data_IF_759837600527
#
_entry.id   IF_759837600527
#
_cell.length_a   1.000
_cell.length_b   1.000
_cell.length_c   1.000
_cell.angle_alpha   90.00
_cell.angle_beta   90.00
_cell.angle_gamma   90.00
#
_symmetry.space_group_name_H-M   'P 1'
#
loop_
_entity.id
_entity.type
_entity.pdbx_description
1 polymer ?
#
# COMPACT_ATOMS: atom_id res chain seq x y z
N UNK A 1 17.59 -35.74 -33.99
CA UNK A 1 16.60 -35.02 -32.75
C UNK A 1 15.46 -34.62 -33.12
N UNK A 2 14.66 -35.39 -32.52
CA UNK A 2 13.34 -35.16 -32.65
C UNK A 2 12.96 -33.93 -32.25
N UNK A 3 12.18 -33.08 -32.67
CA UNK A 3 11.42 -31.81 -32.31
C UNK A 3 10.84 -31.89 -30.90
N UNK A 4 11.18 -31.02 -30.10
CA UNK A 4 10.38 -30.82 -28.58
C UNK A 4 8.90 -30.69 -29.44
N UNK A 5 7.95 -31.70 -28.62
CA UNK A 5 6.31 -31.21 -28.77
C UNK A 5 6.11 -30.24 -28.07
N UNK A 6 5.31 -29.27 -28.76
CA UNK A 6 4.33 -28.24 -28.16
C UNK A 6 4.86 -27.63 -26.94
N UNK A 7 4.83 -26.14 -27.31
CA UNK A 7 4.36 -25.01 -26.50
C UNK A 7 3.29 -24.93 -26.34
N UNK A 8 2.33 -25.95 -25.29
CA UNK A 8 1.13 -26.10 -24.80
C UNK A 8 0.74 -24.50 -24.74
N UNK A 9 0.04 -23.30 -25.77
CA UNK A 9 -0.43 -22.17 -24.89
C UNK A 9 -0.87 -21.80 -23.42
N UNK A 10 0.20 -22.01 -22.99
CA UNK A 10 -0.08 -21.67 -21.70
C UNK A 10 -1.93 -20.35 -21.47
N UNK A 11 -2.96 -21.07 -21.36
CA UNK A 11 -3.93 -20.04 -20.18
C UNK A 11 -3.76 -18.88 -19.60
N UNK A 12 -4.22 -17.50 -20.59
CA UNK A 12 -4.24 -16.45 -19.83
C UNK A 12 -4.87 -17.14 -18.23
N UNK A 13 -4.09 -16.52 -17.52
CA UNK A 13 -4.62 -16.20 -15.78
C UNK A 13 -5.81 -15.71 -15.87
N UNK A 14 -6.99 -15.73 -15.11
CA UNK A 14 -7.91 -14.66 -15.36
C UNK A 14 -8.74 -15.19 -13.59
N UNK A 15 -9.45 -13.84 -13.53
CA UNK A 15 -10.14 -14.15 -12.30
C UNK A 15 -10.99 -13.08 -11.94
N UNK A 16 -12.48 -13.13 -11.88
CA UNK A 16 -13.23 -11.84 -11.65
C UNK A 16 -12.87 -11.53 -10.12
N UNK A 17 -13.46 -9.98 -10.53
CA UNK A 17 -12.86 -8.87 -9.38
C UNK A 17 -14.63 -8.62 -9.17
N UNK A 18 -15.50 -8.34 -8.22
CA UNK A 18 -16.48 -8.36 -7.97
C UNK A 18 -16.40 -6.66 -7.05
N UNK A 19 -17.97 -5.93 -6.94
CA UNK A 19 -18.15 -4.96 -6.51
C UNK A 19 -17.43 -5.20 -5.03
N UNK A 20 -17.38 -3.76 -4.25
CA UNK A 20 -16.66 -3.95 -3.67
C UNK A 20 -17.82 -4.12 -2.16
N UNK A 21 -17.61 -4.89 -0.85
CA UNK A 21 -18.30 -5.03 0.26
C UNK A 21 -18.76 -3.59 1.04
N UNK A 22 -19.62 -3.19 1.41
CA UNK A 22 -19.67 -2.30 2.87
C UNK A 22 -18.73 -2.24 3.82
N UNK A 23 -18.70 -3.97 4.04
CA UNK A 23 -17.49 -4.06 5.48
C UNK A 23 -16.63 -5.55 4.86
N UNK A 24 -15.42 -5.34 5.69
CA UNK A 24 -14.79 -6.23 4.80
C UNK A 24 -14.79 -7.18 5.79
N UNK A 25 -16.10 -7.51 6.97
CA UNK A 25 -16.27 -8.45 8.11
C UNK A 25 -17.91 -7.83 7.81
N UNK A 26 -18.41 -9.35 7.72
CA UNK A 26 -20.21 -9.10 7.98
C UNK A 26 -20.53 -10.12 8.92
N UNK A 27 -21.32 -10.13 10.20
CA UNK A 27 -21.79 -11.52 10.96
C UNK A 27 -20.76 -11.85 11.36
N UNK A 28 -19.81 -11.05 11.74
CA UNK A 28 -18.69 -11.91 12.41
C UNK A 28 -17.22 -12.94 11.22
N UNK A 29 -17.76 -12.84 10.29
CA UNK A 29 -16.91 -13.37 9.05
C UNK A 29 -16.52 -12.32 8.02
N UNK A 30 -14.94 -12.75 7.76
CA UNK A 30 -14.48 -12.18 6.53
C UNK A 30 -15.13 -12.36 5.40
N UNK A 31 -15.38 -10.87 4.55
CA UNK A 31 -16.10 -10.95 3.21
C UNK A 31 -14.93 -11.61 2.20
N UNK A 32 -14.51 -12.48 2.00
CA UNK A 32 -13.55 -12.93 1.39
C UNK A 32 -13.59 -12.67 -0.27
N UNK A 33 -12.75 -12.08 -1.15
CA UNK A 33 -13.08 -11.65 -2.20
C UNK A 33 -11.95 -10.93 -2.91
N UNK A 34 -11.83 -10.20 -4.25
CA UNK A 34 -11.51 -9.98 -5.13
C UNK A 34 -12.25 -8.67 -5.69
N UNK A 35 -11.75 -7.44 -5.42
CA UNK A 35 -12.40 -6.52 -5.65
C UNK A 35 -12.52 -5.12 -6.47
N UNK A 36 -12.94 -4.76 -6.93
CA UNK A 36 -13.05 -3.66 -8.44
C UNK A 36 -12.36 -2.42 -8.06
N UNK A 37 -12.51 -2.11 -6.42
CA UNK A 37 -12.59 -0.49 -5.48
C UNK A 37 -12.34 -1.28 -4.21
N UNK A 38 -12.01 0.12 -2.91
CA UNK A 38 -11.88 -0.34 -2.01
C UNK A 38 -13.22 -0.80 -1.51
N UNK A 39 -13.20 -1.55 0.10
CA UNK A 39 -14.44 -1.60 0.64
C UNK A 39 -14.73 -0.29 1.59
N UNK A 40 -16.15 0.18 1.72
CA UNK A 40 -16.62 0.97 2.95
C UNK A 40 -15.73 1.15 3.98
N UNK A 41 -15.48 -0.29 4.78
CA UNK A 41 -15.33 -0.56 6.32
C UNK A 41 -13.97 -1.78 6.22
N UNK A 42 -12.94 -1.02 6.82
CA UNK A 42 -11.83 -2.11 7.08
C UNK A 42 -11.93 -2.40 8.23
N UNK A 43 -12.69 -3.14 8.99
CA UNK A 43 -12.93 -2.91 10.56
C UNK A 43 -12.57 -4.61 11.03
N UNK A 44 -11.14 -4.96 10.57
CA UNK A 44 -10.87 -6.33 10.65
C UNK A 44 -10.89 -6.83 12.47
N UNK A 45 -11.52 -6.17 13.10
CA UNK A 45 -11.50 -6.47 14.88
C UNK A 45 -12.74 -7.05 14.92
N UNK A 46 -14.02 -6.87 14.02
CA UNK A 46 -15.25 -7.73 14.29
C UNK A 46 -15.44 -9.11 14.01
N UNK A 47 -14.59 -9.81 13.41
CA UNK A 47 -14.43 -10.91 13.61
C UNK A 47 -14.56 -11.62 14.49
N UNK A 48 -15.16 -12.94 14.35
CA UNK A 48 -15.57 -13.97 15.68
C UNK A 48 -14.72 -15.30 15.33
N UNK A 49 -13.88 -15.36 16.81
CA UNK A 49 -13.23 -16.29 16.77
C UNK A 49 -12.53 -16.61 15.71
N UNK A 50 -10.91 -15.21 15.68
CA UNK A 50 -10.03 -15.26 14.59
C UNK A 50 -8.82 -16.42 14.42
N UNK A 51 -8.93 -17.29 15.66
CA UNK A 51 -8.34 -18.19 16.14
C UNK A 51 -8.90 -19.77 16.70
N UNK A 52 -10.49 -19.43 15.90
CA UNK A 52 -10.83 -20.88 16.34
C UNK A 52 -12.19 -20.29 17.75
N UNK A 53 -11.32 -19.53 18.53
CA UNK A 53 -11.70 -19.73 19.94
C UNK A 53 -12.27 -18.23 20.09
N UNK A 54 -12.77 -17.40 20.85
CA UNK A 54 -13.26 -16.27 21.27
C UNK A 54 -11.93 -15.59 21.76
N UNK A 55 -11.70 -14.70 21.24
CA UNK A 55 -10.38 -13.36 22.27
C UNK A 55 -10.94 -12.26 22.24
N UNK A 56 -10.92 -11.67 22.97
CA UNK A 56 -10.71 -9.74 23.61
C UNK A 56 -10.53 -9.37 22.20
N UNK A 57 -11.24 -7.95 22.14
CA UNK A 57 -11.37 -7.11 21.25
C UNK A 57 -9.24 -6.73 20.99
N UNK A 58 -9.06 -6.12 22.23
CA UNK A 58 -7.29 -5.87 22.14
C UNK A 58 -6.33 -7.09 21.83
N UNK A 59 -7.12 -8.13 21.81
CA UNK A 59 -6.26 -9.32 21.43
C UNK A 59 -6.34 -9.43 20.13
N UNK A 60 -7.31 -8.80 19.59
CA UNK A 60 -7.85 -8.81 17.90
C UNK A 60 -6.34 -7.67 17.56
N UNK A 61 -6.58 -6.77 17.85
CA UNK A 61 -5.79 -5.70 17.69
C UNK A 61 -4.69 -5.56 17.88
N UNK A 62 -4.19 -5.90 18.91
CA UNK A 62 -2.41 -6.34 18.99
C UNK A 62 -2.25 -7.05 17.51
N UNK A 63 -2.95 -8.41 17.71
CA UNK A 63 -2.56 -9.60 16.09
C UNK A 63 -2.47 -8.84 14.77
N UNK A 64 -3.81 -7.98 14.80
CA UNK A 64 -3.71 -7.41 13.72
C UNK A 64 -2.71 -6.08 13.19
N UNK A 65 -1.87 -6.93 11.93
CA UNK A 65 -0.90 -5.95 11.59
C UNK A 65 -1.75 -5.28 10.44
N UNK A 66 -0.90 -3.80 10.51
CA UNK A 66 -1.43 -2.54 9.54
C UNK A 66 -0.81 -1.73 9.31
N UNK A 67 -0.49 -1.51 8.00
CA UNK A 67 0.30 -0.26 7.36
C UNK A 67 -0.61 0.43 6.30
N UNK A 68 -0.06 1.59 5.84
CA UNK A 68 -0.12 2.32 4.85
C UNK A 68 0.75 2.22 4.08
N UNK A 69 1.71 2.65 3.13
CA UNK A 69 2.34 3.02 2.05
C UNK A 69 2.15 3.46 0.77
N UNK A 70 3.03 4.41 0.00
CA UNK A 70 2.99 4.61 -1.29
C UNK A 70 4.30 4.85 -1.47
N UNK A 71 4.09 4.26 -3.00
CA UNK A 71 4.71 3.94 -3.93
C UNK A 71 4.84 4.62 -5.13
N UNK A 72 5.67 6.26 -5.21
CA UNK A 72 5.31 7.17 -6.46
C UNK A 72 6.14 7.55 -6.63
N UNK A 73 6.15 8.59 -7.73
CA UNK A 73 7.29 9.53 -8.65
C UNK A 73 7.34 9.16 -10.14
N UNK A 74 8.46 9.35 -10.76
CA UNK A 74 8.59 9.34 -12.56
C UNK A 74 9.62 8.74 -13.13
N UNK A 75 10.08 9.45 -14.04
CA UNK A 75 11.30 8.58 -14.74
C UNK A 75 12.16 8.57 -13.83
N UNK A 76 12.55 9.27 -13.27
CA UNK A 76 13.98 9.95 -12.67
C UNK A 76 14.37 9.34 -11.17
N UNK A 77 12.92 10.33 -10.35
CA UNK A 77 12.86 9.55 -8.90
C UNK A 77 11.93 8.68 -8.76
N UNK A 78 11.95 7.58 -7.43
CA UNK A 78 11.27 6.78 -7.21
C UNK A 78 11.08 6.76 -5.34
N UNK A 79 10.08 7.36 -5.08
CA UNK A 79 9.94 7.56 -3.67
C UNK A 79 9.01 6.70 -3.37
N UNK A 80 9.75 5.76 -1.91
CA UNK A 80 8.65 5.55 -1.30
C UNK A 80 8.69 5.39 0.28
N UNK A 81 7.20 5.60 0.66
CA UNK A 81 6.96 5.90 2.22
C UNK A 81 5.86 4.83 2.97
N UNK A 82 6.26 4.59 3.86
CA UNK A 82 5.41 3.10 4.95
C UNK A 82 5.06 4.06 6.47
N UNK A 83 4.08 3.72 6.72
CA UNK A 83 3.45 4.28 8.23
C UNK A 83 3.02 2.52 8.42
N UNK A 84 3.67 1.53 9.28
CA UNK A 84 3.38 0.48 9.54
C UNK A 84 3.74 0.05 11.21
N UNK A 85 2.14 -0.43 11.59
CA UNK A 85 1.77 -1.07 12.86
C UNK A 85 1.85 -2.66 12.95
N UNK A 86 3.69 -2.61 13.46
CA UNK A 86 3.26 -4.41 13.90
C UNK A 86 2.72 -4.24 15.35
N UNK A 87 2.03 -3.66 16.09
CA UNK A 87 1.83 -3.19 17.21
C UNK A 87 2.68 -3.31 18.80
N UNK A 88 3.26 -4.11 18.41
CA UNK A 88 4.43 -4.40 19.21
C UNK A 88 5.70 -2.95 18.89
N UNK A 89 5.39 -2.94 17.90
CA UNK A 89 6.38 -1.78 17.45
C UNK A 89 5.91 -0.81 15.50
N UNK A 90 6.08 0.18 15.76
CA UNK A 90 5.90 1.25 14.53
C UNK A 90 7.14 1.84 13.88
N UNK A 91 6.78 1.62 12.25
CA UNK A 91 7.86 1.79 11.81
C UNK A 91 7.19 3.15 10.76
N UNK A 92 7.57 3.92 10.75
CA UNK A 92 8.03 5.01 9.77
C UNK A 92 9.00 5.06 9.17
N UNK A 93 8.68 5.31 7.59
CA UNK A 93 9.76 5.47 7.01
C UNK A 93 9.87 6.16 5.36
N UNK A 94 10.88 6.96 5.13
CA UNK A 94 10.36 7.54 3.55
C UNK A 94 11.87 7.11 3.23
N UNK A 95 11.83 7.06 1.61
CA UNK A 95 13.14 7.03 0.85
C UNK A 95 12.93 7.66 -0.40
N UNK A 96 13.37 8.30 -0.61
CA UNK A 96 13.81 8.80 -1.85
C UNK A 96 14.90 8.50 -2.95
N UNK A 97 14.45 7.84 -3.90
CA UNK A 97 15.84 7.54 -4.67
C UNK A 97 15.92 7.75 -5.74
N UNK A 98 17.13 8.13 -5.83
CA UNK A 98 17.92 9.02 -7.45
C UNK A 98 18.35 7.93 -8.44
N UNK A 99 16.94 7.70 -9.44
CA UNK A 99 17.54 6.61 -10.85
C UNK A 99 18.73 7.02 -11.30
N UNK A 100 18.83 8.33 -12.14
CA UNK A 100 19.97 9.00 -12.60
C UNK A 100 21.28 8.83 -11.58
N UNK A 101 21.06 9.70 -10.40
CA UNK A 101 22.90 9.27 -9.85
C UNK A 101 22.92 8.40 -9.01
N UNK A 102 22.25 7.19 -8.90
CA UNK A 102 22.21 5.62 -8.25
C UNK A 102 22.28 5.85 -6.43
N UNK A 103 21.39 6.71 -6.44
CA UNK A 103 21.60 7.31 -4.81
C UNK A 103 19.79 7.30 -3.88
N UNK A 104 20.03 7.17 -2.65
CA UNK A 104 18.82 6.86 -1.58
C UNK A 104 19.46 7.65 -0.49
N UNK A 105 18.23 8.32 -0.67
CA UNK A 105 18.04 9.52 0.94
C UNK A 105 16.97 8.55 1.73
N UNK A 106 16.80 8.31 2.54
CA UNK A 106 16.07 7.54 3.52
C UNK A 106 16.30 7.71 5.17
N UNK A 107 15.00 8.03 5.73
CA UNK A 107 15.04 7.68 7.15
C UNK A 107 13.95 6.41 7.46
N UNK A 108 14.51 6.30 8.55
CA UNK A 108 13.53 4.54 9.18
C UNK A 108 13.97 5.44 10.46
N UNK A 109 12.51 5.05 11.57
CA UNK A 109 12.51 5.19 12.70
C UNK A 109 11.55 4.03 13.12
N UNK A 110 11.88 3.31 14.14
CA UNK A 110 11.34 1.96 14.77
C UNK A 110 10.99 2.69 16.11
N UNK A 111 9.73 2.63 16.48
CA UNK A 111 8.92 3.26 17.75
C UNK A 111 8.65 2.28 18.80
N UNK A 112 8.92 1.80 19.77
CA UNK A 112 8.45 0.66 20.15
C UNK A 112 6.87 1.43 20.67
N UNK A 113 6.04 0.30 20.86
CA UNK A 113 4.33 0.32 20.31
C UNK A 113 3.76 1.06 19.67
N UNK A 114 4.86 1.82 18.96
CA UNK A 114 4.74 2.96 18.13
C UNK A 114 2.89 2.86 17.54
N UNK A 115 1.98 3.97 17.17
CA UNK A 115 0.95 3.96 16.49
C UNK A 115 0.58 5.13 15.71
N UNK A 116 0.27 4.92 14.64
CA UNK A 116 -0.51 5.95 13.91
C UNK A 116 -1.80 6.65 13.72
N UNK A 117 -2.33 5.65 14.21
CA UNK A 117 -3.76 6.10 14.10
C UNK A 117 -4.16 5.48 12.49
N UNK A 118 -4.14 4.35 11.99
CA UNK A 118 -4.66 3.60 11.14
C UNK A 118 -5.87 2.78 11.62
N UNK A 119 -6.80 3.29 11.03
CA UNK A 119 -8.60 3.31 11.17
C UNK A 119 -9.06 2.08 10.33
N UNK A 120 -10.15 1.83 10.59
CA UNK A 120 -11.63 1.13 9.47
C UNK A 120 -11.75 2.10 8.23
N UNK A 121 -11.68 3.49 8.20
CA UNK A 121 -11.91 4.41 7.40
C UNK A 121 -10.69 5.23 6.89
N UNK A 122 -10.28 5.61 5.87
CA UNK A 122 -9.19 6.56 5.86
C UNK A 122 -9.31 7.73 5.16
N UNK A 123 -11.11 7.64 5.23
CA UNK A 123 -11.67 9.18 4.55
C UNK A 123 -11.61 10.22 5.99
N UNK A 124 -11.35 11.69 5.07
CA UNK A 124 -11.19 12.45 6.08
C UNK A 124 -9.90 12.06 7.13
N UNK A 125 -9.28 10.66 7.22
CA UNK A 125 -8.14 11.27 7.85
C UNK A 125 -6.85 11.56 7.66
N UNK A 126 -5.87 11.94 8.87
CA UNK A 126 -4.13 12.70 8.60
C UNK A 126 -3.77 11.60 9.48
N UNK A 127 -3.00 10.64 8.90
CA UNK A 127 -2.15 9.77 9.51
C UNK A 127 -0.41 10.28 10.12
N UNK A 128 0.22 10.44 10.44
CA UNK A 128 1.27 11.06 10.61
C UNK A 128 2.15 10.56 11.61
N UNK A 129 3.58 10.91 11.36
CA UNK A 129 4.38 10.47 12.23
C UNK A 129 5.53 11.65 12.26
N UNK A 130 5.79 12.24 13.77
CA UNK A 130 6.82 13.44 13.68
C UNK A 130 7.46 13.26 14.63
N UNK A 131 8.67 13.69 14.72
CA UNK A 131 10.46 13.43 15.54
C UNK A 131 10.67 15.61 15.74
N UNK A 132 11.64 15.31 16.42
CA UNK A 132 12.39 16.75 16.48
C UNK A 132 13.52 17.01 14.84
N UNK A 133 13.11 15.84 14.18
CA UNK A 133 14.12 15.70 12.67
C UNK A 133 13.15 15.41 11.42
N UNK A 134 12.62 14.78 12.15
CA UNK A 134 11.28 13.66 10.57
C UNK A 134 10.33 14.24 10.80
N UNK A 135 9.36 14.50 9.23
CA UNK A 135 8.07 14.16 9.86
C UNK A 135 7.54 13.52 8.37
N UNK A 136 6.47 12.65 8.65
CA UNK A 136 5.31 12.25 7.34
C UNK A 136 4.20 12.37 7.70
N UNK A 137 3.41 12.48 7.10
CA UNK A 137 2.38 13.04 7.27
C UNK A 137 0.99 12.73 5.46
N UNK A 138 0.21 11.66 5.70
CA UNK A 138 -0.78 11.16 4.83
C UNK A 138 -2.36 11.88 5.33
N UNK A 139 -3.46 12.54 4.55
CA UNK A 139 -3.98 12.91 4.37
C UNK A 139 -5.00 12.58 3.06
N UNK A 140 -6.54 11.86 3.50
CA UNK A 140 -7.11 11.44 2.60
C UNK A 140 -8.08 12.09 2.49
N UNK A 141 -8.80 12.46 1.70
CA UNK A 141 -9.63 13.54 0.95
C UNK A 141 -10.61 12.78 -0.04
N UNK A 142 -11.09 11.51 -0.08
CA UNK A 142 -11.45 10.54 -0.94
C UNK A 142 -13.13 11.17 -1.65
N UNK A 143 -14.09 12.04 -0.54
CA UNK A 143 -14.96 12.57 -1.46
C UNK A 143 -14.66 13.65 -1.94
N UNK A 144 -13.81 14.34 -2.00
CA UNK A 144 -13.16 15.51 -2.42
C UNK A 144 -12.21 15.19 -3.54
N UNK A 145 -11.76 13.67 -3.63
CA UNK A 145 -10.98 13.13 -4.63
C UNK A 145 -9.60 13.64 -4.69
N UNK A 146 -8.90 13.75 -3.35
CA UNK A 146 -7.26 13.72 -3.54
C UNK A 146 -6.93 12.90 -2.12
N UNK A 147 -5.70 12.72 -2.28
CA UNK A 147 -5.04 11.75 -1.22
C UNK A 147 -3.30 12.92 -1.53
N UNK A 148 -2.81 12.79 -0.36
CA UNK A 148 -2.01 13.99 -0.23
C UNK A 148 -0.89 13.42 0.70
N UNK A 149 0.66 13.07 0.58
CA UNK A 149 1.70 12.96 1.10
C UNK A 149 2.74 14.17 1.50
N UNK A 150 2.66 14.74 2.34
CA UNK A 150 4.45 15.52 3.00
C UNK A 150 5.35 14.37 3.43
N UNK A 151 7.03 14.86 3.24
CA UNK A 151 7.85 14.04 4.01
C UNK A 151 8.45 15.52 4.00
N UNK A 152 9.58 15.44 5.62
CA UNK A 152 10.55 16.17 5.38
C UNK A 152 11.69 15.22 6.62
N UNK A 153 12.65 15.94 6.12
CA UNK A 153 13.79 15.81 7.21
C UNK A 153 14.95 17.03 7.41
N UNK A 154 15.23 17.62 8.42
CA UNK A 154 16.26 18.43 8.80
C UNK A 154 17.67 17.60 8.25
N UNK A 155 18.44 18.11 8.43
CA UNK A 155 19.57 18.12 7.68
C UNK A 155 20.72 17.34 8.53
N UNK A 156 21.71 16.75 8.67
CA UNK A 156 22.35 15.63 9.21
C UNK A 156 23.81 15.48 9.05
N UNK A 157 24.56 16.06 9.48
CA UNK A 157 25.83 16.08 9.23
C UNK A 157 25.69 16.38 7.85
N UNK A 158 26.50 15.12 7.40
CA UNK A 158 26.78 15.94 5.45
C UNK A 158 25.77 14.62 4.91
N UNK A 159 24.66 14.08 5.50
CA UNK A 159 23.53 14.30 4.88
C UNK A 159 22.25 15.47 4.98
N UNK A 160 21.92 15.64 3.47
CA UNK A 160 21.35 16.58 3.24
C UNK A 160 19.90 16.65 3.79
N UNK A 161 18.96 17.79 3.98
CA UNK A 161 18.30 18.14 4.83
C UNK A 161 17.18 17.91 3.38
N UNK A 162 15.69 17.32 3.30
CA UNK A 162 14.86 17.54 2.54
C UNK A 162 13.42 17.55 2.65
N UNK A 163 12.70 18.48 1.82
CA UNK A 163 11.16 18.28 2.17
C UNK A 163 10.38 17.95 1.08
N UNK A 164 9.03 18.01 0.82
CA UNK A 164 8.38 16.97 0.21
C UNK A 164 7.12 17.39 0.12
N UNK A 165 6.18 17.57 -0.90
CA UNK A 165 4.36 17.51 -1.25
C UNK A 165 3.99 17.44 -1.87
N UNK A 166 3.34 16.19 -2.21
CA UNK A 166 2.50 15.37 -2.98
C UNK A 166 1.32 15.64 -3.35
N UNK A 167 0.59 15.35 -4.43
CA UNK A 167 -0.92 14.94 -3.96
C UNK A 167 -1.02 14.39 -5.34
N UNK A 168 -1.99 13.47 -4.88
CA UNK A 168 -2.21 12.18 -5.78
C UNK A 168 -3.69 12.23 -5.79
N UNK A 169 -4.76 12.45 -7.41
CA UNK A 169 -5.60 12.41 -8.05
C UNK A 169 -6.48 11.60 -7.01
N UNK A 170 -7.78 11.24 -7.12
CA UNK A 170 -8.29 9.93 -6.61
C UNK A 170 -9.98 10.23 -7.24
N UNK A 171 -10.16 9.51 -8.51
CA UNK A 171 -11.38 9.59 -9.02
C UNK A 171 -11.69 8.50 -9.98
N UNK A 172 -13.03 8.11 -10.21
CA UNK A 172 -13.01 6.63 -11.05
C UNK A 172 -12.36 6.78 -12.32
N UNK A 173 -12.30 8.42 -13.33
CA UNK A 173 -11.79 8.27 -14.84
C UNK A 173 -10.10 8.34 -14.70
N UNK A 174 -9.35 8.47 -13.62
CA UNK A 174 -8.00 8.91 -13.41
C UNK A 174 -7.48 7.61 -12.66
N UNK A 175 -8.30 6.82 -11.99
CA UNK A 175 -7.55 5.47 -10.97
C UNK A 175 -7.79 4.55 -11.62
N UNK A 176 -6.66 3.51 -11.29
CA UNK A 176 -7.26 2.16 -10.74
C UNK A 176 -7.06 1.21 -9.84
N UNK A 177 -7.93 1.08 -8.97
CA UNK A 177 -8.39 0.71 -7.95
C UNK A 177 -8.20 -1.00 -7.92
N UNK A 178 -7.52 -1.24 -7.31
CA UNK A 178 -8.06 -3.37 -6.69
C UNK A 178 -7.95 -3.91 -5.27
N UNK A 179 -8.93 -4.18 -4.61
CA UNK A 179 -9.08 -4.66 -3.26
C UNK A 179 -9.05 -6.08 -3.36
N UNK A 180 -8.62 -6.74 -1.80
CA UNK A 180 -8.61 -8.13 -2.05
C UNK A 180 -8.81 -8.43 -0.47
N UNK A 181 -9.81 -9.20 -0.02
CA UNK A 181 -9.59 -10.11 1.31
C UNK A 181 -9.38 -11.26 1.29
N UNK A 182 -8.57 -12.26 1.43
CA UNK A 182 -7.44 -13.04 1.35
C UNK A 182 -7.32 -14.16 2.58
N UNK A 183 -7.86 -15.37 2.51
CA UNK A 183 -7.63 -16.31 3.60
C UNK A 183 -6.13 -16.61 4.08
N UNK A 184 -6.14 -16.33 4.99
CA UNK A 184 -5.13 -16.60 5.74
C UNK A 184 -4.63 -18.09 6.69
N UNK A 185 -6.10 -18.78 6.85
CA UNK A 185 -6.51 -19.61 7.38
C UNK A 185 -6.87 -19.29 9.07
N UNK A 186 -7.19 -20.82 9.70
CA UNK A 186 -7.79 -20.29 10.87
C UNK A 186 -8.81 -19.47 10.94
N UNK A 187 -9.88 -19.35 10.25
CA UNK A 187 -11.00 -18.05 10.11
C UNK A 187 -10.24 -16.33 10.45
N UNK A 188 -8.73 -16.47 9.66
CA UNK A 188 -7.76 -15.02 9.64
C UNK A 188 -8.21 -14.87 8.24
N UNK A 189 -8.08 -13.57 7.65
CA UNK A 189 -7.35 -12.94 6.42
C UNK A 189 -6.86 -11.60 7.00
N UNK A 190 -6.48 -11.52 5.63
CA UNK A 190 -5.40 -10.32 5.07
C UNK A 190 -6.57 -9.52 4.11
N UNK A 191 -6.53 -7.81 4.42
CA UNK A 191 -6.90 -7.23 3.18
C UNK A 191 -5.83 -6.32 3.03
N UNK A 192 -5.97 -6.13 1.57
CA UNK A 192 -4.81 -4.85 0.78
C UNK A 192 -5.75 -4.33 -0.34
N UNK A 193 -6.06 -2.86 -0.41
CA UNK A 193 -6.15 -1.60 -1.38
C UNK A 193 -5.24 -1.30 -2.23
N UNK A 194 -5.18 -1.18 -3.23
CA UNK A 194 -4.28 -0.41 -4.45
C UNK A 194 -4.74 -0.32 -5.09
N UNK A 195 -4.41 1.32 -5.09
CA UNK A 195 -4.87 2.13 -6.12
C UNK A 195 -3.76 3.15 -6.98
N UNK A 196 -3.59 2.65 -8.41
CA UNK A 196 -2.72 3.48 -8.91
C UNK A 196 -3.53 4.96 -9.47
N UNK A 197 -2.47 5.91 -9.31
CA UNK A 197 -3.22 7.62 -9.47
C UNK A 197 -1.96 8.06 -9.90
N UNK A 198 -2.41 9.29 -10.42
CA UNK A 198 -1.58 10.57 -10.87
C UNK A 198 -1.57 11.15 -10.27
N UNK A 199 0.21 12.12 -9.95
CA UNK A 199 0.70 12.93 -8.67
C UNK A 199 1.31 13.51 -9.50
N UNK A 200 1.34 15.11 -8.79
CA UNK A 200 1.31 16.24 -8.81
C UNK A 200 2.27 16.90 -8.13
N UNK A 201 3.59 17.39 -7.26
CA UNK A 201 3.76 18.11 -6.04
C UNK A 201 5.38 18.49 -6.46
N UNK A 202 6.28 18.71 -5.62
CA UNK A 202 7.86 18.99 -5.39
C UNK A 202 8.33 18.32 -4.70
N UNK A 203 9.40 18.21 -4.75
CA UNK A 203 10.79 17.05 -3.78
C UNK A 203 11.92 18.41 -3.96
N UNK A 204 12.33 19.10 -2.27
CA UNK A 204 13.41 20.03 -2.28
C UNK A 204 14.55 19.15 -1.52
N UNK A 205 15.39 19.14 -2.03
CA UNK A 205 17.09 18.41 -1.68
C UNK A 205 18.07 19.36 -2.07
N UNK A 206 18.45 19.39 -0.86
CA UNK A 206 20.11 20.68 -0.85
C UNK A 206 20.14 21.52 -1.46
N UNK A 207 19.56 22.23 -1.64
CA UNK A 207 18.50 23.58 -2.03
C UNK A 207 18.23 23.19 -3.59
N UNK A 208 17.84 22.61 -3.98
CA UNK A 208 17.68 21.99 -5.60
C UNK A 208 16.20 21.52 -5.22
N UNK A 209 15.06 22.30 -5.66
CA UNK A 209 13.92 22.34 -5.81
C UNK A 209 13.48 21.41 -7.48
N UNK A 210 12.66 20.15 -6.95
CA UNK A 210 12.23 19.34 -8.40
C UNK A 210 10.73 19.30 -8.25
N UNK A 211 10.10 19.46 -9.41
CA UNK A 211 8.66 19.55 -9.49
C UNK A 211 8.28 18.49 -10.69
N UNK A 212 6.89 18.31 -10.21
CA UNK A 212 5.91 16.79 -10.83
C UNK A 212 5.09 17.15 -11.03
N UNK A 213 4.94 17.61 -12.52
CA UNK A 213 3.59 17.86 -13.09
C UNK A 213 3.30 16.89 -14.47
N UNK A 214 4.48 16.31 -14.84
CA UNK A 214 4.59 15.66 -15.98
C UNK A 214 3.83 14.17 -15.79
N UNK A 215 2.27 14.16 -17.12
CA UNK A 215 1.61 12.76 -17.19
C UNK A 215 2.28 11.45 -16.40
N UNK A 216 4.13 10.95 -16.46
CA UNK A 216 4.50 10.12 -16.08
C UNK A 216 4.95 10.46 -14.62
N UNK A 217 4.20 11.40 -14.05
CA UNK A 217 4.05 11.17 -12.45
C UNK A 217 2.67 10.59 -11.93
N UNK A 218 3.03 9.48 -11.33
CA UNK A 218 1.95 8.43 -10.57
C UNK A 218 2.68 7.85 -9.47
N UNK A 219 1.63 7.03 -9.01
CA UNK A 219 2.31 6.51 -7.68
C UNK A 219 0.89 5.38 -7.27
N UNK A 220 1.49 4.72 -6.52
CA UNK A 220 0.43 3.46 -5.85
C UNK A 220 0.67 3.91 -4.16
N UNK A 221 -0.89 3.74 -4.00
CA UNK A 221 -1.04 3.77 -2.21
C UNK A 221 -1.48 2.29 -1.99
N UNK A 222 -1.00 2.06 -0.98
CA UNK A 222 -1.40 0.68 -0.58
C UNK A 222 -1.83 1.03 1.31
N UNK A 223 -3.41 0.23 1.26
CA UNK A 223 -3.75 0.43 2.70
C UNK A 223 -4.27 -1.36 2.79
N UNK A 224 -3.78 -1.80 4.26
CA UNK A 224 -2.89 -2.78 4.70
C UNK A 224 -3.23 -3.63 5.70
N UNK A 225 -4.05 -4.53 6.10
CA UNK A 225 -4.49 -4.59 6.85
C UNK A 225 -4.61 -6.64 7.28
N UNK A 226 -3.95 -7.23 8.51
CA UNK A 226 -4.01 -8.67 8.54
C UNK A 226 -3.49 -9.41 9.80
N UNK A 227 -4.43 -10.66 10.01
CA UNK A 227 -3.78 -11.57 11.08
C UNK A 227 -2.78 -12.54 10.64
N UNK A 228 -1.53 -12.11 10.33
CA UNK A 228 -0.59 -12.81 9.74
C UNK A 228 -0.54 -14.26 10.82
N UNK A 229 0.49 -15.16 10.60
CA UNK A 229 1.25 -16.12 10.91
C UNK A 229 2.45 -15.13 11.77
N UNK A 230 2.70 -15.89 13.18
CA UNK A 230 3.78 -15.92 13.62
C UNK A 230 5.15 -15.77 12.40
N UNK A 231 5.53 -16.18 11.82
CA UNK A 231 6.41 -16.30 10.89
C UNK A 231 5.81 -15.71 9.62
N UNK A 232 6.04 -14.60 9.51
CA UNK A 232 5.17 -13.64 7.97
C UNK A 232 6.30 -13.93 6.85
N UNK A 233 6.06 -14.52 5.99
CA UNK A 233 6.84 -14.33 4.52
C UNK A 233 5.53 -14.38 2.89
N UNK A 234 6.11 -13.84 2.51
CA UNK A 234 5.74 -12.71 0.78
C UNK A 234 6.88 -12.66 0.39
N UNK A 235 6.85 -12.29 -1.22
CA UNK A 235 7.09 -12.30 -1.86
C UNK A 235 6.40 -10.85 -2.66
N UNK A 236 7.15 -9.93 -3.35
CA UNK A 236 6.06 -8.59 -3.24
C UNK A 236 7.35 -7.67 -4.31
N UNK A 237 6.36 -7.43 -5.85
CA UNK A 237 6.23 -6.05 -6.48
C UNK A 237 5.21 -5.67 -7.03
N UNK A 238 5.81 -3.91 -7.01
CA UNK A 238 4.53 -3.31 -7.50
C UNK A 238 5.40 -2.80 -8.42
N UNK A 239 4.95 -2.13 -9.77
CA UNK A 239 5.66 -1.24 -10.67
C UNK A 239 4.59 -0.38 -11.46
N UNK A 240 4.60 0.51 -11.82
CA UNK A 240 4.07 1.89 -12.38
C UNK A 240 4.50 2.22 -13.51
N UNK A 241 4.22 2.84 -14.56
CA UNK A 241 4.65 3.37 -15.89
C UNK A 241 3.47 4.40 -16.78
N UNK A 242 4.36 4.10 -18.35
CA UNK A 242 3.41 4.46 -19.00
C UNK A 242 3.40 3.52 -20.45
N UNK A 243 2.75 3.14 -20.59
CA UNK A 243 2.51 2.33 -22.08
C UNK A 243 3.12 3.01 -23.34
N UNK A 244 3.61 2.35 -24.40
CA UNK A 244 3.69 3.04 -25.47
C UNK A 244 2.54 4.00 -26.11
N UNK A 245 1.51 3.76 -26.24
CA UNK A 245 0.27 5.13 -26.06
C UNK A 245 0.38 6.16 -25.03
N UNK A 246 1.57 6.37 -24.13
CA UNK A 246 1.24 7.14 -23.10
C UNK A 246 -0.02 7.03 -22.12
N UNK A 247 -0.58 5.47 -22.05
CA UNK A 247 -1.24 5.32 -20.93
C UNK A 247 -0.82 4.45 -19.57
N UNK A 248 -1.62 5.13 -18.77
CA UNK A 248 -1.02 4.73 -17.29
C UNK A 248 -1.44 3.11 -16.95
N UNK A 249 -0.44 2.60 -16.67
CA UNK A 249 -0.07 1.51 -16.21
C UNK A 249 0.03 1.24 -15.55
N UNK A 250 0.22 0.01 -14.51
CA UNK A 250 0.67 -0.36 -13.03
C UNK A 250 0.48 -1.83 -12.60
N UNK A 251 1.46 -2.54 -12.25
CA UNK A 251 1.13 -3.83 -11.64
C UNK A 251 1.06 -3.81 -10.49
N UNK A 252 0.44 -5.22 -9.92
CA UNK A 252 0.81 -5.77 -8.10
C UNK A 252 1.27 -6.99 -8.85
N UNK A 253 2.10 -7.59 -8.16
CA UNK A 253 2.22 -9.35 -7.61
C UNK A 253 3.02 -9.78 -6.51
N UNK A 254 2.35 -10.47 -6.05
CA UNK A 254 2.54 -10.87 -4.53
C UNK A 254 2.19 -12.65 -4.45
N UNK A 255 3.35 -13.50 -3.89
CA UNK A 255 3.29 -14.56 -3.36
C UNK A 255 3.37 -14.44 -2.19
N UNK A 256 2.56 -15.24 -1.11
CA UNK A 256 1.97 -14.72 -0.05
C UNK A 256 1.51 -15.98 0.90
N UNK A 257 1.35 -16.12 2.28
CA UNK A 257 0.95 -17.39 2.63
C UNK A 257 -0.74 -17.62 2.71
N UNK A 258 -1.62 -16.75 1.74
CA UNK A 258 -2.89 -16.83 1.37
C UNK A 258 -3.01 -18.38 0.94
N UNK A 259 -4.20 -19.13 1.10
CA UNK A 259 -4.82 -19.94 0.79
C UNK A 259 -5.55 -19.80 -0.24
N UNK A 260 -5.53 -20.97 -1.38
CA UNK A 260 -5.80 -21.30 -2.93
C UNK A 260 -5.55 -19.92 -3.30
N UNK A 261 -4.04 -19.65 -3.55
CA UNK A 261 -3.70 -18.56 -4.23
C UNK A 261 -4.24 -18.55 -5.88
N UNK A 262 -4.81 -19.49 -6.64
CA UNK A 262 -5.53 -19.16 -7.86
C UNK A 262 -6.61 -18.37 -7.75
N UNK A 263 -7.53 -18.65 -6.53
CA UNK A 263 -8.55 -17.58 -6.19
C UNK A 263 -8.06 -16.47 -5.57
N UNK A 264 -7.53 -16.42 -4.43
CA UNK A 264 -7.55 -14.96 -3.61
C UNK A 264 -5.74 -14.78 -3.71
N UNK A 265 -5.19 -13.68 -4.29
CA UNK A 265 -4.10 -13.11 -4.79
C UNK A 265 -4.54 -11.47 -5.24
N UNK A 266 -3.14 -10.35 -4.51
CA UNK A 266 -3.09 -9.28 -5.15
C UNK A 266 -3.21 -9.11 -6.42
N UNK A 267 -2.81 -10.22 -7.49
CA UNK A 267 -2.00 -10.25 -8.78
C UNK A 267 -2.78 -9.43 -9.68
N UNK A 268 -2.12 -7.83 -10.27
CA UNK A 268 -3.14 -7.49 -11.68
C UNK A 268 -2.38 -6.37 -12.36
N UNK A 269 -2.36 -6.32 -13.39
CA UNK A 269 -1.69 -5.28 -14.16
C UNK A 269 -2.89 -4.21 -14.77
#
# INVERSE_FOLDING_TARGET
MPAEPGSEERQAYSRTLADPPESIVENGKFVLGCFNGPPGVVNMLDVHKPYHYPVPRWIKDFRCKEWLAFQFGDKRWFFFTTLYEAKSLGLARFSAWDRERGRILDFKRLIPFGRFGIGERLEGKTISYRDHRSAISYRFDLSGGSMSVKASRARRGRSPGFAGSFSFTYNSRQTAASAVCMPLGLNRAMYSTKVLMPMQGWFEIGGERIEFASPDAMGIVDDHKGYYPYHMRYDWVSGFGQDAKGRRVGFNLTDNQVRDQKTYNENVL
#
